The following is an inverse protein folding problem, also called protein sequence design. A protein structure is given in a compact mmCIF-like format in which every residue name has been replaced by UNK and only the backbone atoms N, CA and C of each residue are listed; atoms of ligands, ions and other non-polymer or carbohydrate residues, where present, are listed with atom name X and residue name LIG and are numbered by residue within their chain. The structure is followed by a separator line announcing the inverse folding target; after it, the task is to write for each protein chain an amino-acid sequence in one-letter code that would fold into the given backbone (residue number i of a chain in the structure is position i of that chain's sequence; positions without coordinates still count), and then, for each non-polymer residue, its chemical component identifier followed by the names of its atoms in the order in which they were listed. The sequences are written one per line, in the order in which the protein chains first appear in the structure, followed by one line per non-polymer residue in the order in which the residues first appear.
data_IF_951047077168
#
_entry.id   IF_951047077168
#
_cell.length_a   1.000
_cell.length_b   1.000
_cell.length_c   1.000
_cell.angle_alpha   90.00
_cell.angle_beta   90.00
_cell.angle_gamma   90.00
#
_symmetry.space_group_name_H-M   'P 1'
#
loop_
_entity.id
_entity.type
_entity.pdbx_description
1 polymer ?
#
# COMPACT_ATOMS: atom_id res chain seq x y z
N UNK A 1 5.47 -6.38 8.18
CA UNK A 1 6.61 -5.06 7.51
C UNK A 1 5.63 -3.79 7.24
N UNK A 2 6.40 -2.55 7.96
CA UNK A 2 6.00 -1.68 7.84
C UNK A 2 5.76 -0.10 6.40
N UNK A 3 7.19 -1.11 5.85
CA UNK A 3 8.11 -0.23 4.97
C UNK A 3 7.45 -0.87 3.52
N UNK A 4 6.43 0.18 3.03
CA UNK A 4 5.21 -0.23 1.58
C UNK A 4 6.99 0.51 0.78
N UNK A 5 7.33 -0.18 0.11
CA UNK A 5 7.98 0.34 -0.90
C UNK A 5 7.23 1.49 -1.63
N UNK A 6 7.55 2.47 -2.29
CA UNK A 6 6.91 2.81 -3.23
C UNK A 6 7.99 2.63 -4.52
N UNK A 7 7.46 2.13 -5.82
CA UNK A 7 8.01 2.06 -7.02
C UNK A 7 8.43 3.24 -7.75
N UNK A 8 9.51 3.18 -8.31
CA UNK A 8 10.59 4.02 -9.50
C UNK A 8 9.41 4.26 -10.56
N UNK A 9 8.42 5.47 -11.07
CA UNK A 9 8.42 5.36 -12.47
C UNK A 9 9.65 5.47 -13.32
N UNK A 10 9.10 4.76 -14.34
CA UNK A 10 9.66 4.57 -16.13
C UNK A 10 10.10 6.26 -16.36
N UNK A 11 11.19 6.64 -17.30
CA UNK A 11 11.10 7.57 -17.43
C UNK A 11 10.91 7.49 -18.90
N UNK A 12 9.84 8.30 -19.20
CA UNK A 12 9.30 8.73 -20.77
C UNK A 12 10.31 9.23 -21.32
N UNK A 13 10.52 8.37 -22.61
CA UNK A 13 11.21 8.90 -23.72
C UNK A 13 10.85 10.37 -24.64
N UNK A 14 11.39 11.25 -24.66
CA UNK A 14 10.65 12.03 -25.67
C UNK A 14 10.22 11.96 -27.31
N UNK A 15 11.02 10.75 -27.77
CA UNK A 15 10.83 10.36 -29.01
C UNK A 15 11.18 8.35 -28.68
N UNK A 16 11.09 8.15 -29.93
CA UNK A 16 11.39 6.36 -29.70
C UNK A 16 11.68 6.33 -31.65
N UNK A 17 12.78 5.98 -31.42
CA UNK A 17 14.12 5.81 -32.56
C UNK A 17 13.96 4.39 -33.07
N UNK A 18 13.59 3.10 -32.36
CA UNK A 18 12.64 2.05 -32.92
C UNK A 18 11.63 1.04 -32.04
N UNK A 19 11.35 -0.26 -32.88
CA UNK A 19 10.62 -0.59 -32.19
C UNK A 19 11.51 -1.36 -30.89
N UNK A 20 12.57 -1.65 -30.70
CA UNK A 20 13.39 -2.13 -29.36
C UNK A 20 12.98 -1.02 -28.33
N UNK A 21 12.92 0.38 -28.48
CA UNK A 21 13.19 1.46 -27.79
C UNK A 21 11.69 1.42 -26.88
N UNK A 22 11.20 0.87 -27.79
CA UNK A 22 9.12 0.87 -27.46
C UNK A 22 9.34 -0.04 -26.54
N UNK A 23 9.40 -1.46 -27.03
CA UNK A 23 9.39 -2.95 -25.99
C UNK A 23 9.96 -2.88 -25.02
N UNK A 24 11.03 -2.19 -24.99
CA UNK A 24 11.68 -1.94 -23.24
C UNK A 24 10.94 -1.11 -22.55
N UNK A 25 10.63 0.27 -22.74
CA UNK A 25 9.62 1.09 -22.29
C UNK A 25 8.59 0.15 -21.81
N UNK A 26 8.05 -0.31 -23.06
CA UNK A 26 7.04 -1.16 -22.24
C UNK A 26 7.02 -2.02 -20.98
N UNK A 27 7.85 -3.07 -21.18
CA UNK A 27 8.24 -3.87 -20.13
C UNK A 27 8.76 -3.24 -18.92
N UNK A 28 9.26 -2.04 -19.07
CA UNK A 28 9.34 -1.16 -17.56
C UNK A 28 8.15 -0.76 -17.09
N UNK A 29 7.07 -0.32 -18.26
CA UNK A 29 6.39 0.88 -17.72
C UNK A 29 5.21 -0.87 -17.23
N UNK A 30 5.34 -2.51 -17.40
CA UNK A 30 4.49 -3.68 -16.83
C UNK A 30 5.18 -3.68 -15.59
N UNK A 31 6.34 -3.35 -15.48
CA UNK A 31 6.68 -4.36 -14.11
C UNK A 31 6.51 -3.15 -12.99
N UNK A 32 6.36 -1.46 -13.57
CA UNK A 32 5.95 -0.79 -12.65
C UNK A 32 4.76 -0.62 -12.19
N UNK A 33 3.98 -1.08 -13.30
CA UNK A 33 2.13 -1.68 -12.81
C UNK A 33 2.10 -2.43 -11.85
N UNK A 34 3.26 -4.00 -12.06
CA UNK A 34 2.88 -4.69 -11.07
C UNK A 34 3.29 -4.18 -9.83
N UNK A 35 4.71 -3.95 -9.54
CA UNK A 35 4.88 -3.30 -8.24
C UNK A 35 3.99 -2.02 -7.62
N UNK A 36 3.48 -1.10 -8.10
CA UNK A 36 2.33 0.04 -7.75
C UNK A 36 1.07 -1.07 -7.81
N UNK A 37 0.82 -2.32 -8.08
CA UNK A 37 -0.32 -2.84 -7.14
C UNK A 37 0.07 -3.69 -5.73
N UNK A 38 1.32 -4.03 -5.79
CA UNK A 38 1.54 -4.74 -4.48
C UNK A 38 2.09 -3.76 -3.38
N UNK A 39 2.20 -2.48 -3.91
CA UNK A 39 2.79 -1.48 -2.95
C UNK A 39 1.08 -0.50 -2.34
N UNK A 40 0.06 -0.90 -3.24
CA UNK A 40 -1.30 -0.72 -3.03
C UNK A 40 -1.44 -1.76 -1.85
N UNK A 41 -1.63 -2.95 -2.40
CA UNK A 41 -2.02 -3.99 -0.97
C UNK A 41 -1.32 -4.12 -0.24
N UNK A 42 -0.38 -3.16 0.11
CA UNK A 42 1.06 -3.29 0.89
C UNK A 42 0.09 -2.21 2.25
N UNK A 43 -0.43 -0.77 1.30
CA UNK A 43 -0.81 -0.22 1.87
C UNK A 43 -2.03 -0.18 2.89
N UNK A 44 -3.55 -0.93 2.12
CA UNK A 44 -4.31 -1.50 2.47
C UNK A 44 -4.56 -2.33 3.84
N UNK A 45 -2.92 -3.40 3.74
CA UNK A 45 -2.94 -4.27 4.62
C UNK A 45 -2.52 -3.75 6.17
N UNK A 46 -1.81 -2.29 5.78
CA UNK A 46 -1.38 -1.72 6.96
C UNK A 46 -2.29 -0.98 7.65
N UNK A 47 -3.43 -0.36 6.56
CA UNK A 47 -4.19 0.31 7.00
C UNK A 47 -5.45 -0.71 7.39
N UNK A 48 -5.65 -1.60 7.42
CA UNK A 48 -6.90 -2.40 8.00
C UNK A 48 -6.39 -2.98 9.17
N UNK A 49 -5.06 -3.10 9.34
CA UNK A 49 -4.50 -3.70 10.62
C UNK A 49 -4.55 -2.57 11.39
N UNK A 50 -4.01 -1.27 11.14
CA UNK A 50 -4.17 -0.54 12.12
C UNK A 50 -5.65 0.11 12.88
N UNK A 51 -6.41 -0.30 11.65
CA UNK A 51 -8.10 0.00 12.25
C UNK A 51 -8.43 -1.05 12.98
N UNK A 52 -8.25 -2.21 13.21
CA UNK A 52 -8.47 -3.69 13.66
C UNK A 52 -8.12 -2.68 15.57
N UNK A 53 -6.75 -2.84 15.24
CA UNK A 53 -5.77 -2.12 16.57
C UNK A 53 -6.77 -1.40 17.34
N UNK A 54 -7.18 -0.40 16.57
CA UNK A 54 -7.85 0.62 16.85
C UNK A 54 -9.29 0.25 17.61
N UNK A 55 -10.21 -0.29 16.90
CA UNK A 55 -11.25 -1.08 17.38
C UNK A 55 -11.22 -2.36 18.71
N UNK A 56 -9.77 -2.39 18.40
CA UNK A 56 -9.72 -3.31 19.93
C UNK A 56 -9.12 -2.60 20.96
N UNK A 57 -8.90 -1.35 21.21
CA UNK A 57 -8.29 -0.52 22.17
C UNK A 57 -9.94 -0.02 22.70
N UNK A 58 -10.63 0.82 21.37
CA UNK A 58 -11.99 1.35 21.77
C UNK A 58 -12.98 0.33 22.31
N UNK A 59 -12.89 -1.13 22.13
CA UNK A 59 -13.45 -2.18 23.14
C UNK A 59 -12.62 -2.62 24.25
N UNK A 60 -11.85 -2.76 24.52
CA UNK A 60 -11.09 -2.20 25.88
C UNK A 60 -11.34 -1.51 26.71
N UNK A 61 -11.16 -0.40 26.30
CA UNK A 61 -11.66 1.22 26.78
C UNK A 61 -13.48 1.16 27.37
N UNK A 62 -14.23 0.65 26.50
CA UNK A 62 -15.58 0.34 26.85
C UNK A 62 -15.81 -0.73 27.95
N UNK A 63 -14.67 -1.70 28.44
CA UNK A 63 -15.33 -2.62 28.94
C UNK A 63 -14.52 -2.23 30.29
N UNK A 64 -13.39 -1.50 30.19
CA UNK A 64 -12.83 -0.97 31.42
C UNK A 64 -13.77 0.47 32.35
N UNK A 65 -14.81 0.77 31.35
CA UNK A 65 -15.46 2.23 31.46
C UNK A 65 -16.79 1.06 32.44
N UNK A 66 -17.30 0.09 31.73
CA UNK A 66 -18.67 -0.87 31.89
C UNK A 66 -18.32 -1.06 33.40
N UNK A 67 -16.86 -1.94 33.68
CA UNK A 67 -16.83 -2.78 34.97
C UNK A 67 -16.79 -1.60 36.20
N UNK A 68 -16.07 -0.13 36.01
CA UNK A 68 -16.32 0.42 36.27
C UNK A 68 -17.77 1.29 37.56
N UNK A 69 -18.45 1.04 36.01
CA UNK A 69 -20.10 1.25 36.29
C UNK A 69 -20.76 0.30 37.15
N UNK A 70 -19.91 -0.85 37.11
CA UNK A 70 -20.75 -2.12 38.19
C UNK A 70 -20.34 -2.40 39.43
N UNK A 71 -19.32 -0.92 39.82
CA UNK A 71 -18.93 -1.08 41.33
C UNK A 71 -19.47 -0.02 41.80
#
# INVERSE_FOLDING_TARGET
SHDCNEPVKPFNPYSFTSQWEIDSYNAQVKNYNSQLQDYIACLEEYTDNANNDIKRIQEKAREAIDDKNYW
#
